data_IF_675393966637
#
_entry.id   IF_675393966637
#
_cell.length_a   1.000
_cell.length_b   1.000
_cell.length_c   1.000
_cell.angle_alpha   90.00
_cell.angle_beta   90.00
_cell.angle_gamma   90.00
#
_symmetry.space_group_name_H-M   'P 1'
#
loop_
_entity.id
_entity.type
_entity.pdbx_description
1 polymer ?
#
# COMPACT_ATOMS: atom_id res chain seq x y z
N UNK A 1 -6.49 1.43 -9.62
CA UNK A 1 -6.01 1.00 -7.91
C UNK A 1 -7.42 -0.08 -8.12
N UNK A 2 -6.71 -1.69 -7.64
CA UNK A 2 -8.03 -2.55 -7.07
C UNK A 2 -8.08 -2.76 -5.34
N UNK A 3 -7.41 -2.30 -4.83
CA UNK A 3 -7.46 -2.09 -2.96
C UNK A 3 -6.67 -1.14 -2.38
N UNK A 4 -7.06 -0.60 -1.60
CA UNK A 4 -6.53 -0.03 -0.48
C UNK A 4 -6.88 -0.13 0.63
N UNK A 5 -5.81 -0.67 1.57
CA UNK A 5 -5.61 -0.94 2.88
C UNK A 5 -4.51 -0.10 3.89
N UNK A 6 -4.29 0.16 5.62
CA UNK A 6 -3.85 0.41 5.88
C UNK A 6 -2.77 -0.56 6.67
N UNK A 7 -1.58 0.09 6.73
CA UNK A 7 -0.42 -1.02 6.59
C UNK A 7 -0.36 -1.39 8.55
N UNK A 8 -0.18 -2.48 8.79
CA UNK A 8 0.21 -3.12 10.10
C UNK A 8 1.11 -2.46 10.59
N UNK A 9 2.61 -2.42 10.23
CA UNK A 9 3.75 -2.05 10.69
C UNK A 9 3.95 -0.44 10.50
N UNK A 10 2.99 0.11 10.37
CA UNK A 10 3.40 1.31 9.73
C UNK A 10 2.02 2.57 9.93
N UNK A 11 1.71 2.32 11.25
CA UNK A 11 0.43 3.56 11.39
C UNK A 11 0.72 4.38 10.69
N UNK A 12 -0.54 5.21 10.24
CA UNK A 12 -0.81 6.59 9.31
C UNK A 12 -0.16 6.09 7.76
N UNK A 13 0.21 5.10 7.44
CA UNK A 13 0.34 4.96 6.05
C UNK A 13 -0.68 4.02 5.65
N UNK A 14 -0.98 4.37 4.04
CA UNK A 14 -1.77 3.22 3.48
C UNK A 14 -1.15 2.64 2.69
N UNK A 15 -1.45 1.48 1.88
CA UNK A 15 -1.05 0.35 0.52
C UNK A 15 -2.20 0.81 -0.32
N UNK A 16 -1.76 1.37 -1.49
CA UNK A 16 -2.67 1.09 -2.33
C UNK A 16 -1.94 0.28 -3.95
N UNK A 17 -2.96 -0.53 -4.08
CA UNK A 17 -2.77 -2.01 -4.91
C UNK A 17 -2.96 -1.77 -6.05
N UNK A 18 -2.45 -1.55 -6.95
CA UNK A 18 -2.40 -1.56 -8.80
C UNK A 18 -2.15 -2.75 -9.49
N UNK A 19 -3.02 -3.01 -10.54
CA UNK A 19 -2.59 -4.46 -11.23
C UNK A 19 -2.10 -3.98 -12.93
N UNK A 20 -0.33 -4.33 -13.28
CA UNK A 20 -0.38 -3.80 -14.21
C UNK A 20 0.64 -5.18 -14.82
N UNK A 21 0.39 -5.22 -16.57
CA UNK A 21 0.82 -6.54 -16.90
C UNK A 21 0.85 -7.81 -16.33
N UNK A 22 -0.52 -8.19 -15.74
CA UNK A 22 -0.61 -9.32 -15.00
C UNK A 22 -0.25 -9.56 -13.34
N UNK A 23 1.05 -8.42 -13.08
CA UNK A 23 1.78 -8.32 -11.87
C UNK A 23 0.80 -7.38 -10.85
N UNK A 24 1.12 -7.20 -9.55
CA UNK A 24 0.80 -6.68 -8.79
C UNK A 24 1.70 -5.96 -7.71
N UNK A 25 1.19 -4.47 -7.85
CA UNK A 25 2.49 -3.51 -7.13
C UNK A 25 1.52 -2.75 -5.71
N UNK A 26 2.29 -1.77 -5.14
CA UNK A 26 1.70 -1.15 -4.34
C UNK A 26 2.57 0.64 -4.22
N UNK A 27 2.00 1.24 -3.75
CA UNK A 27 1.82 2.70 -3.33
C UNK A 27 1.57 2.57 -1.81
N UNK A 28 2.79 2.86 -1.30
CA UNK A 28 2.81 3.40 0.16
C UNK A 28 2.60 4.70 0.44
N UNK A 29 1.50 5.18 0.62
CA UNK A 29 1.55 6.82 0.96
C UNK A 29 0.74 7.11 2.80
N UNK A 30 1.63 7.97 2.93
CA UNK A 30 1.61 8.70 4.01
C UNK A 30 0.12 9.44 4.09
N UNK A 31 -0.44 9.27 4.93
CA UNK A 31 -1.99 9.32 5.29
C UNK A 31 -2.22 11.50 5.26
N UNK A 32 -2.87 11.76 4.91
CA UNK A 32 -2.98 13.22 5.32
C UNK A 32 -3.19 13.65 6.81
N UNK A 33 -2.78 14.64 7.31
CA UNK A 33 -3.46 15.16 8.83
C UNK A 33 -3.44 16.36 8.02
N UNK A 34 -4.12 17.24 9.57
CA UNK A 34 -4.23 17.97 9.85
C UNK A 34 -3.23 19.39 9.36
N UNK A 35 -1.79 18.43 9.59
CA UNK A 35 -0.61 19.76 9.40
C UNK A 35 -0.17 19.36 8.30
N UNK A 36 -0.57 18.55 6.85
CA UNK A 36 -0.46 18.46 5.60
C UNK A 36 -0.82 17.63 5.03
N UNK A 37 -0.67 17.71 3.23
CA UNK A 37 -1.79 16.39 2.75
C UNK A 37 -1.25 15.07 2.60
N UNK A 38 -1.45 14.16 2.20
CA UNK A 38 -1.26 12.55 1.93
C UNK A 38 -0.20 12.88 0.98
N UNK A 39 0.92 12.32 1.17
CA UNK A 39 2.16 11.87 0.40
C UNK A 39 2.76 10.97 0.30
N UNK A 40 3.30 10.40 -1.32
CA UNK A 40 3.57 9.24 -1.62
C UNK A 40 4.89 9.33 -0.97
N UNK A 41 5.53 7.69 -0.57
CA UNK A 41 6.74 7.60 0.05
C UNK A 41 7.49 6.65 -1.07
N UNK A 42 6.65 5.58 -1.63
CA UNK A 42 7.03 4.50 -1.67
C UNK A 42 6.21 4.09 -3.01
N UNK A 43 7.28 3.03 -3.96
CA UNK A 43 6.54 1.84 -4.50
C UNK A 43 7.27 0.57 -4.56
N UNK A 44 6.10 -0.65 -3.95
CA UNK A 44 6.72 -1.79 -3.99
C UNK A 44 7.36 -2.36 -5.45
N UNK A 45 8.31 -3.34 -4.96
CA UNK A 45 8.89 -4.11 -6.03
C UNK A 45 7.44 -4.55 -6.59
N UNK A 46 7.23 -5.40 -7.82
CA UNK A 46 5.74 -6.00 -8.76
C UNK A 46 6.01 -7.29 -8.00
N UNK A 47 4.97 -8.08 -7.85
CA UNK A 47 4.59 -9.45 -7.09
C UNK A 47 3.35 -10.10 -8.51
N UNK A 48 3.59 -11.20 -7.89
CA UNK A 48 2.77 -12.47 -8.98
C UNK A 48 1.10 -12.25 -8.60
N UNK A 49 1.13 -12.17 -7.24
CA UNK A 49 -0.43 -11.86 -6.74
C UNK A 49 0.02 -11.01 -5.86
N UNK A 50 -1.63 -10.43 -5.11
CA UNK A 50 -2.35 -9.60 -4.17
C UNK A 50 -1.66 -10.13 -2.63
N UNK A 51 -2.04 -11.26 -2.84
CA UNK A 51 -1.01 -12.28 -1.49
C UNK A 51 0.49 -12.44 -1.09
N UNK A 52 1.30 -12.45 -2.03
CA UNK A 52 2.65 -11.89 -2.29
C UNK A 52 2.65 -10.82 -1.72
N UNK A 53 2.39 -9.71 -1.95
CA UNK A 53 2.19 -7.95 -1.86
C UNK A 53 2.03 -8.32 -0.19
N UNK A 54 0.33 -8.50 0.31
CA UNK A 54 0.43 -8.27 1.18
C UNK A 54 1.56 -9.52 2.51
N UNK A 55 1.77 -10.51 2.22
CA UNK A 55 2.77 -11.23 2.79
C UNK A 55 4.31 -10.07 3.54
N UNK A 56 4.37 -9.21 2.51
CA UNK A 56 5.48 -8.45 2.45
C UNK A 56 4.69 -7.07 3.45
N UNK A 57 3.76 -6.69 2.99
CA UNK A 57 3.41 -5.64 3.88
C UNK A 57 1.95 -5.67 3.97
N UNK A 58 1.66 -6.21 5.57
CA UNK A 58 0.12 -6.35 5.77
C UNK A 58 -0.24 -5.94 6.07
N UNK A 59 -1.95 -6.10 5.69
CA UNK A 59 -2.82 -5.06 6.47
C UNK A 59 -2.95 -4.89 7.83
N UNK A 60 -2.94 -3.93 8.22
CA UNK A 60 -3.18 -3.32 9.86
C UNK A 60 -4.98 -4.22 10.06
N UNK A 61 -5.09 -4.82 10.85
CA UNK A 61 -6.79 -5.47 11.60
C UNK A 61 -7.37 -4.57 11.94
N UNK A 62 -8.31 -4.29 11.35
CA UNK A 62 -8.68 -3.32 11.34
C UNK A 62 -10.58 -3.56 12.58
#
# INVERSE_FOLDING_TARGET
MIEKYPLLEEPGKSMFVFAAGGKFYGHIIKDRTDKGPAKFLFETARYGSVEELKAEYPPAEG
#
